data_IF_279796600717
#
_entry.id   IF_279796600717
#
_cell.length_a   1.000
_cell.length_b   1.000
_cell.length_c   1.000
_cell.angle_alpha   90.00
_cell.angle_beta   90.00
_cell.angle_gamma   90.00
#
_symmetry.space_group_name_H-M   'P 1'
#
loop_
_entity.id
_entity.type
_entity.pdbx_description
1 polymer ?
#
# COMPACT_ATOMS: atom_id res chain seq x y z
N UNK A 1 5.24 -10.93 -26.65
CA UNK A 1 3.64 -10.73 -26.18
C UNK A 1 3.59 -10.47 -24.88
N UNK A 2 4.56 -10.34 -24.40
CA UNK A 2 4.96 -10.28 -22.49
C UNK A 2 4.74 -8.44 -21.89
N UNK A 3 5.37 -7.68 -22.55
CA UNK A 3 5.44 -6.35 -22.14
C UNK A 3 4.47 -5.13 -22.33
N UNK A 4 3.15 -5.54 -22.87
CA UNK A 4 2.11 -4.60 -22.62
C UNK A 4 1.39 -4.66 -21.01
N UNK A 5 0.99 -5.44 -20.11
CA UNK A 5 -0.14 -5.47 -19.47
C UNK A 5 0.95 -4.80 -18.48
N UNK A 6 2.43 -5.01 -18.15
CA UNK A 6 3.32 -4.62 -17.32
C UNK A 6 3.68 -3.11 -17.34
N UNK A 7 3.18 -2.57 -18.37
CA UNK A 7 3.64 -1.05 -18.67
C UNK A 7 1.81 -0.16 -17.36
N UNK A 8 0.81 -0.95 -17.83
CA UNK A 8 -0.51 -0.38 -17.53
C UNK A 8 -0.37 -0.37 -15.56
N UNK A 9 0.38 -1.26 -15.23
CA UNK A 9 0.61 -1.22 -13.94
C UNK A 9 1.30 -0.50 -13.31
N UNK A 10 2.40 0.34 -13.93
CA UNK A 10 3.52 1.45 -13.51
C UNK A 10 2.77 2.59 -13.84
N UNK A 11 1.46 2.59 -14.15
CA UNK A 11 0.80 4.23 -13.92
C UNK A 11 -0.28 4.06 -12.95
N UNK A 12 -0.47 3.22 -12.57
CA UNK A 12 -1.50 3.22 -11.12
C UNK A 12 -1.14 3.98 -10.50
N UNK A 13 -2.14 5.05 -10.01
CA UNK A 13 -1.67 5.87 -8.93
C UNK A 13 -2.67 6.27 -7.71
N UNK A 14 -3.71 5.04 -7.92
CA UNK A 14 -4.99 4.78 -6.96
C UNK A 14 -5.06 3.19 -6.49
N UNK A 15 -5.13 2.43 -5.92
CA UNK A 15 -5.45 1.38 -5.23
C UNK A 15 -6.16 1.08 -4.09
N UNK A 16 -7.77 0.58 -4.44
CA UNK A 16 -8.43 0.26 -3.24
C UNK A 16 -8.37 -1.49 -3.25
N UNK A 17 -7.88 -2.09 -1.69
CA UNK A 17 -8.20 -3.25 -1.62
C UNK A 17 -9.09 -3.28 -0.37
N UNK A 18 -10.20 -2.62 -0.08
CA UNK A 18 -10.79 -2.47 0.98
C UNK A 18 -11.63 -4.07 1.13
N UNK A 19 -11.66 -4.23 2.21
CA UNK A 19 -12.08 -5.68 2.34
C UNK A 19 -11.12 -6.80 1.59
N UNK A 20 -10.18 -6.81 1.42
CA UNK A 20 -9.45 -7.84 1.04
C UNK A 20 -9.00 -8.55 1.89
N UNK A 21 -9.35 -9.65 2.20
CA UNK A 21 -8.88 -10.40 3.58
C UNK A 21 -7.51 -11.33 2.54
N UNK A 22 -7.09 -11.70 1.99
CA UNK A 22 -6.31 -12.02 1.25
C UNK A 22 -5.20 -11.62 0.71
N UNK A 23 -4.94 -9.95 1.32
CA UNK A 23 -3.89 -9.30 1.58
C UNK A 23 -3.00 -9.47 2.35
N UNK A 24 -1.58 -10.30 1.90
CA UNK A 24 -0.38 -10.24 3.12
C UNK A 24 0.64 -9.88 2.61
N UNK A 25 1.99 -9.68 3.20
CA UNK A 25 3.31 -9.29 3.13
C UNK A 25 3.55 -9.17 1.95
N UNK A 26 3.04 -10.75 1.23
CA UNK A 26 4.06 -10.61 -0.13
C UNK A 26 2.76 -10.15 -1.02
N UNK A 27 1.81 -9.32 -1.27
CA UNK A 27 1.04 -8.90 -1.52
C UNK A 27 1.32 -7.55 -1.56
N UNK A 28 1.76 -6.83 -0.11
CA UNK A 28 2.35 -5.53 -0.16
C UNK A 28 4.08 -5.56 -0.65
N UNK A 29 4.45 -6.26 -0.75
CA UNK A 29 5.61 -6.77 -1.79
C UNK A 29 5.76 -6.34 -3.51
N UNK A 30 4.30 -6.76 -3.79
CA UNK A 30 4.17 -6.77 -4.86
C UNK A 30 3.31 -4.78 -5.34
N UNK A 31 2.51 -4.92 -4.45
CA UNK A 31 2.26 -2.90 -4.26
C UNK A 31 3.34 -2.14 -4.66
N UNK A 32 4.64 -2.43 -3.60
CA UNK A 32 5.68 -1.64 -3.70
C UNK A 32 6.36 -1.60 -5.07
N UNK A 33 5.61 -2.37 -5.77
CA UNK A 33 7.19 -1.85 -6.98
C UNK A 33 5.65 -0.97 -7.79
N UNK A 34 4.72 -0.89 -8.09
CA UNK A 34 3.44 0.90 -8.45
C UNK A 34 4.72 1.48 -7.71
N UNK A 35 5.78 2.40 -8.29
CA UNK A 35 6.17 3.64 -7.79
C UNK A 35 5.28 4.55 -8.15
N UNK A 36 4.11 4.85 -8.95
CA UNK A 36 3.32 5.73 -9.14
C UNK A 36 2.59 5.70 -8.50
N UNK A 37 2.26 4.95 -7.35
CA UNK A 37 0.98 4.65 -6.26
C UNK A 37 0.98 6.23 -5.44
N UNK A 38 -0.10 6.52 -5.39
CA UNK A 38 -0.22 7.75 -4.80
C UNK A 38 -1.45 7.12 -3.31
N UNK A 39 -2.65 6.75 -3.72
CA UNK A 39 -3.55 6.09 -2.81
C UNK A 39 -3.28 4.90 -2.72
N UNK A 40 -3.38 4.04 -1.54
CA UNK A 40 -3.64 3.16 -1.27
C UNK A 40 -4.63 2.98 0.23
N UNK A 41 -5.85 2.28 -0.37
CA UNK A 41 -6.77 1.78 0.67
C UNK A 41 -6.86 0.26 1.49
N UNK A 42 -6.54 0.03 2.38
CA UNK A 42 -5.97 -1.79 3.23
C UNK A 42 -7.28 -1.83 4.34
N UNK A 43 -8.14 -1.07 4.52
CA UNK A 43 -9.25 -0.58 5.64
C UNK A 43 -9.98 -2.32 5.75
N UNK A 44 -9.94 -2.89 6.66
CA UNK A 44 -10.35 -4.63 7.16
C UNK A 44 -9.39 -5.61 6.42
N UNK A 45 -8.70 -5.13 5.52
CA UNK A 45 -7.02 -6.34 5.26
C UNK A 45 -6.79 -6.35 6.90
N UNK A 46 -6.36 -7.93 7.25
CA UNK A 46 -5.90 -8.19 8.33
C UNK A 46 -4.55 -9.26 8.31
N UNK A 47 -3.78 -9.59 7.07
CA UNK A 47 -2.71 -10.50 6.79
C UNK A 47 -1.51 -9.67 6.68
N UNK A 48 -0.75 -8.29 6.90
CA UNK A 48 0.41 -7.94 6.78
C UNK A 48 0.16 -7.73 8.30
N UNK A 49 1.73 -7.12 8.32
CA UNK A 49 2.49 -6.58 9.47
C UNK A 49 3.65 -4.94 9.01
N UNK A 50 4.15 -4.44 10.17
CA UNK A 50 5.14 -3.65 10.00
C UNK A 50 6.00 -3.75 8.80
N UNK A 51 7.17 -4.52 8.59
CA UNK A 51 7.70 -4.77 8.10
C UNK A 51 6.57 -5.06 6.28
N UNK A 52 5.94 -5.37 5.79
CA UNK A 52 5.00 -5.14 4.99
C UNK A 52 4.49 -3.27 4.94
N UNK A 53 4.03 -2.94 6.01
CA UNK A 53 3.69 -1.44 5.63
C UNK A 53 5.13 -0.78 5.66
N UNK A 54 6.19 -0.79 5.88
CA UNK A 54 7.37 -0.10 5.76
C UNK A 54 7.59 -0.05 4.44
N UNK A 55 7.58 -1.26 3.56
CA UNK A 55 8.06 -1.04 2.19
C UNK A 55 6.83 -0.10 1.29
N UNK A 56 5.74 0.17 1.67
CA UNK A 56 4.33 0.74 1.32
C UNK A 56 5.00 2.22 1.61
N UNK A 57 5.21 2.32 2.77
CA UNK A 57 5.91 3.60 3.09
C UNK A 57 7.05 4.49 2.36
N UNK A 58 7.83 3.62 2.03
CA UNK A 58 9.27 3.32 1.34
C UNK A 58 8.63 3.47 -0.43
N UNK A 59 7.42 3.77 -0.62
CA UNK A 59 7.14 4.36 -2.11
C UNK A 59 7.02 5.92 -2.33
N UNK A 60 7.88 6.10 -3.69
CA UNK A 60 8.08 7.58 -3.67
C UNK A 60 6.50 8.65 -4.08
N UNK A 61 6.35 8.64 -4.16
CA UNK A 61 4.90 8.93 -4.22
C UNK A 61 3.75 8.55 -3.56
N UNK A 62 3.62 7.75 -2.95
CA UNK A 62 2.37 7.52 -1.77
C UNK A 62 2.03 8.31 -0.90
N UNK A 63 0.80 9.64 -1.27
CA UNK A 63 0.35 10.69 -0.05
C UNK A 63 -0.90 10.09 0.68
N UNK A 64 -1.28 9.17 0.04
CA UNK A 64 -2.29 8.68 1.42
C UNK A 64 -2.36 7.20 1.58
N UNK A 65 -2.72 6.63 2.74
CA UNK A 65 -2.85 5.39 3.28
C UNK A 65 -4.09 5.27 3.91
N UNK A 66 -4.83 4.27 3.81
CA UNK A 66 -5.61 3.78 4.84
C UNK A 66 -5.25 2.41 5.32
N UNK A 67 -5.49 2.18 6.96
CA UNK A 67 -4.83 1.23 7.18
C UNK A 67 -6.06 0.76 8.07
N UNK A 68 -6.55 -0.58 8.41
CA UNK A 68 -7.37 -1.06 9.61
C UNK A 68 -7.02 -0.47 11.20
N UNK A 69 -8.02 0.07 11.81
CA UNK A 69 -8.04 0.67 13.21
C UNK A 69 -6.92 -0.13 14.08
N UNK A 70 -6.49 -1.60 13.99
CA UNK A 70 -5.34 -2.11 14.86
C UNK A 70 -4.37 -2.25 14.35
N UNK A 71 -3.80 -1.38 13.32
CA UNK A 71 -2.30 -0.99 12.78
C UNK A 71 -2.00 0.21 13.10
N UNK A 72 -2.49 0.87 13.36
CA UNK A 72 -2.15 2.23 14.04
C UNK A 72 -0.78 2.28 14.75
N UNK A 73 -1.01 1.18 15.78
CA UNK A 73 -0.40 1.62 17.13
C UNK A 73 1.85 1.61 16.38
N UNK A 74 1.69 0.99 15.09
CA UNK A 74 3.23 0.75 14.54
C UNK A 74 3.33 1.93 13.69
N UNK A 75 2.68 2.15 13.12
CA UNK A 75 2.29 3.68 11.69
C UNK A 75 2.83 5.12 12.23
N UNK A 76 2.88 4.70 13.48
CA UNK A 76 4.20 5.82 14.24
C UNK A 76 5.41 6.53 13.10
N UNK A 77 5.74 5.60 12.65
CA UNK A 77 6.92 6.07 11.88
C UNK A 77 7.17 6.25 10.15
N UNK A 78 5.66 6.36 9.86
CA UNK A 78 5.55 6.82 8.50
C UNK A 78 6.36 8.31 8.49
N UNK A 79 6.60 8.13 7.04
CA UNK A 79 7.00 10.05 6.22
C UNK A 79 6.29 10.78 7.08
N UNK A 80 6.36 11.91 7.15
CA UNK A 80 5.79 13.18 7.63
C UNK A 80 4.68 13.51 6.17
N UNK A 81 5.32 13.23 5.18
CA UNK A 81 4.43 13.76 4.25
C UNK A 81 3.61 12.41 3.21
N UNK A 82 3.80 11.77 4.15
CA UNK A 82 2.15 10.04 4.13
C UNK A 82 0.70 10.73 5.17
N UNK A 83 -0.14 11.19 4.32
CA UNK A 83 -1.41 10.91 4.91
C UNK A 83 -2.11 9.59 5.45
N UNK A 84 -2.03 9.40 6.83
CA UNK A 84 -2.41 7.94 7.31
C UNK A 84 -4.01 8.51 7.76
N UNK A 85 -5.21 7.53 7.43
CA UNK A 85 -6.63 7.38 7.43
C UNK A 85 -6.90 6.21 8.36
N UNK A 86 -8.09 6.30 9.21
CA UNK A 86 -8.92 5.40 9.93
C UNK A 86 -10.01 4.65 9.18
#
# INVERSE_FOLDING_TARGET
>A
MTGCLLSAVSTLTHLDLTLCTNVNNTGLMSISKLSQLQHLKLLGCKGFDDVGLRRIAALPKLSTLSLPKKNILDAIKFRDDVKVSR
#
